data_IF_510516956202
#
_entry.id   IF_510516956202
#
_cell.length_a   1.000
_cell.length_b   1.000
_cell.length_c   1.000
_cell.angle_alpha   90.00
_cell.angle_beta   90.00
_cell.angle_gamma   90.00
#
_symmetry.space_group_name_H-M   'P 1'
#
loop_
_entity.id
_entity.type
_entity.pdbx_description
1 polymer ?
#
# COMPACT_ATOMS: atom_id res chain seq x y z
N UNK A 1 12.86 -8.16 -11.24
CA UNK A 1 11.88 -8.63 -10.21
C UNK A 1 10.46 -7.36 -11.07
N UNK A 2 9.74 -7.77 -10.93
CA UNK A 2 8.02 -6.68 -11.47
C UNK A 2 7.46 -6.66 -10.13
N UNK A 3 7.15 -5.05 -10.61
CA UNK A 3 6.10 -4.73 -9.82
C UNK A 3 4.99 -5.45 -9.27
N UNK A 4 4.27 -5.39 -8.14
CA UNK A 4 2.80 -5.71 -7.63
C UNK A 4 2.45 -4.69 -7.51
N UNK A 5 1.33 -4.80 -6.90
CA UNK A 5 0.10 -3.97 -6.48
C UNK A 5 -0.44 -4.67 -5.18
N UNK A 6 -0.07 -3.68 -4.21
CA UNK A 6 -0.91 -3.60 -2.83
C UNK A 6 -1.66 -2.88 -2.26
N UNK A 7 -2.59 -2.50 -1.73
CA UNK A 7 -3.41 -1.34 -1.41
C UNK A 7 -3.20 -0.49 -0.45
N UNK A 8 -2.69 0.49 -0.81
CA UNK A 8 -2.33 1.63 0.12
C UNK A 8 -3.37 2.15 1.29
N UNK A 9 -3.76 2.37 2.42
CA UNK A 9 -4.73 3.24 2.74
C UNK A 9 -4.36 4.69 2.89
N UNK A 10 -5.35 5.43 2.34
CA UNK A 10 -5.44 7.16 2.11
C UNK A 10 -5.51 7.84 3.57
N UNK A 11 -5.51 8.58 3.41
CA UNK A 11 -5.42 9.89 4.54
C UNK A 11 -5.98 11.49 4.63
N UNK A 12 -6.89 11.38 4.82
CA UNK A 12 -8.16 12.72 4.99
C UNK A 12 -9.36 12.36 4.01
N UNK A 13 -9.46 11.39 3.69
CA UNK A 13 -10.77 10.89 2.44
C UNK A 13 -12.24 11.05 3.37
N UNK A 14 -12.00 11.56 5.22
CA UNK A 14 -13.34 11.47 5.58
C UNK A 14 -14.01 9.92 5.87
N UNK A 15 -13.45 8.75 4.95
CA UNK A 15 -13.81 8.04 5.22
C UNK A 15 -12.65 6.68 4.90
N UNK A 16 -13.00 5.39 5.59
CA UNK A 16 -11.45 4.47 5.13
C UNK A 16 -11.86 4.07 3.71
N UNK A 17 -10.53 4.54 3.00
CA UNK A 17 -9.98 4.47 1.13
C UNK A 17 -8.54 3.83 1.18
N UNK A 18 -8.81 2.65 0.50
CA UNK A 18 -7.63 2.11 -0.14
C UNK A 18 -7.35 2.40 -1.42
N UNK A 19 -6.32 2.64 -1.96
CA UNK A 19 -5.98 2.33 -3.46
C UNK A 19 -4.96 1.37 -3.95
N UNK A 20 -5.10 0.58 -4.67
CA UNK A 20 -4.15 -0.03 -5.51
C UNK A 20 -2.64 0.92 -5.75
N UNK A 21 -1.56 0.87 -4.98
CA UNK A 21 -0.25 0.86 -5.13
C UNK A 21 0.71 0.13 -5.81
N UNK A 22 1.94 0.36 -7.18
CA UNK A 22 2.69 -0.18 -7.46
C UNK A 22 3.99 -0.49 -6.41
N UNK A 23 4.25 -1.92 -6.17
CA UNK A 23 5.39 -1.78 -5.19
C UNK A 23 5.94 -2.91 -5.85
N UNK A 24 7.86 -2.30 -5.28
CA UNK A 24 9.01 -3.11 -6.21
C UNK A 24 9.19 -4.33 -4.69
N UNK A 25 8.87 -5.58 -4.98
CA UNK A 25 9.37 -6.83 -3.68
C UNK A 25 11.27 -6.07 -3.55
N UNK A 26 11.72 -6.50 -2.29
CA UNK A 26 12.59 -6.47 -1.90
C UNK A 26 13.63 -7.86 -1.76
N UNK A 27 14.53 -8.51 -1.49
CA UNK A 27 15.18 -9.41 -0.91
C UNK A 27 14.69 -10.05 0.42
N UNK A 28 14.63 -9.28 1.06
CA UNK A 28 13.80 -9.11 2.67
C UNK A 28 12.34 -9.77 2.86
N UNK A 29 11.66 -9.87 2.10
CA UNK A 29 10.36 -9.82 1.57
C UNK A 29 9.42 -8.44 2.20
N UNK A 30 10.14 -7.83 2.39
CA UNK A 30 9.30 -6.22 2.15
C UNK A 30 9.51 -5.65 1.02
N UNK A 31 8.60 -4.58 0.41
CA UNK A 31 8.16 -3.65 -0.05
C UNK A 31 8.66 -2.42 -0.43
N UNK A 32 9.12 -1.70 -1.63
CA UNK A 32 9.50 -0.38 -1.53
C UNK A 32 8.27 0.06 -2.70
N UNK A 33 7.79 0.95 -1.91
CA UNK A 33 6.51 1.99 -2.56
C UNK A 33 7.04 2.69 -3.97
N UNK A 34 6.04 2.54 -4.84
CA UNK A 34 6.75 3.48 -6.25
C UNK A 34 5.78 4.76 -6.59
N UNK A 35 6.00 5.10 -7.05
CA UNK A 35 5.00 6.67 -7.57
C UNK A 35 5.28 6.86 -8.69
N UNK A 36 4.49 7.70 -9.60
CA UNK A 36 4.20 8.91 -8.98
C UNK A 36 2.89 8.43 -7.67
N UNK A 37 2.99 9.65 -6.66
CA UNK A 37 1.84 9.42 -6.12
C UNK A 37 0.82 10.91 -7.03
N UNK A 38 -0.47 10.36 -6.99
CA UNK A 38 -1.10 11.62 -7.70
C UNK A 38 -1.32 13.14 -6.64
N UNK A 39 -1.25 14.29 -7.01
CA UNK A 39 -1.39 15.90 -6.32
C UNK A 39 -2.83 15.74 -5.89
N UNK A 40 -4.16 14.87 -5.79
CA UNK A 40 -4.82 14.36 -5.24
C UNK A 40 -5.20 14.05 -4.13
N UNK A 41 -4.15 13.05 -3.89
CA UNK A 41 -4.05 11.73 -3.13
C UNK A 41 -3.42 12.15 -1.68
N UNK A 42 -3.59 11.47 -0.92
CA UNK A 42 -2.35 11.90 0.42
C UNK A 42 -2.01 10.09 0.77
N UNK A 43 -1.13 9.57 0.20
CA UNK A 43 -0.95 7.98 0.75
C UNK A 43 0.05 7.93 2.60
N UNK A 44 -0.50 6.97 3.42
CA UNK A 44 -0.28 6.74 4.32
C UNK A 44 1.39 6.60 4.61
N UNK A 45 2.02 6.02 3.06
CA UNK A 45 3.16 6.01 3.00
C UNK A 45 3.58 6.45 1.37
N UNK A 46 4.31 7.34 1.37
CA UNK A 46 4.59 8.32 0.43
C UNK A 46 5.75 7.40 -0.28
N UNK A 47 5.64 7.41 -1.77
CA UNK A 47 6.99 6.69 -2.74
C UNK A 47 8.07 6.83 -2.28
N UNK A 48 8.94 6.07 -2.19
CA UNK A 48 10.21 5.41 -1.51
C UNK A 48 10.06 5.06 -0.23
N UNK A 49 9.21 4.83 0.48
CA UNK A 49 8.78 3.89 2.16
C UNK A 49 9.30 2.56 1.60
N UNK A 50 9.79 2.04 2.92
CA UNK A 50 9.53 0.57 2.64
C UNK A 50 8.77 0.13 3.64
N UNK A 51 8.23 -0.77 3.31
CA UNK A 51 6.86 -1.57 3.69
C UNK A 51 6.49 -2.91 3.90
N UNK A 52 6.08 -3.29 4.86
CA UNK A 52 6.05 -4.78 4.89
C UNK A 52 4.29 -5.39 4.30
N UNK A 53 3.69 -5.98 3.98
CA UNK A 53 2.01 -6.30 3.65
C UNK A 53 1.70 -7.58 4.15
N UNK A 54 0.23 -7.16 4.60
CA UNK A 54 -0.61 -8.00 5.41
C UNK A 54 -1.89 -8.36 4.59
N UNK A 55 -2.38 -9.71 4.80
CA UNK A 55 -3.40 -9.83 4.39
C UNK A 55 -4.72 -9.19 5.46
N UNK A 56 -5.55 -8.56 4.95
CA UNK A 56 -6.21 -7.41 5.32
C UNK A 56 -8.01 -8.12 4.86
N UNK A 57 -8.86 -8.51 5.75
CA UNK A 57 -10.10 -8.73 5.54
C UNK A 57 -10.95 -7.67 5.42
N UNK A 58 -11.90 -7.11 4.12
CA UNK A 58 -12.50 -5.81 4.36
C UNK A 58 -13.74 -6.39 5.02
N UNK A 59 -14.89 -5.35 4.97
CA UNK A 59 -16.48 -5.52 5.73
C UNK A 59 -16.86 -6.02 4.84
N UNK A 60 -16.75 -6.48 3.43
CA UNK A 60 -17.34 -7.30 2.82
C UNK A 60 -17.03 -8.74 2.45
N UNK A 61 -16.17 -8.97 3.85
CA UNK A 61 -15.51 -10.27 3.44
C UNK A 61 -14.14 -10.45 2.53
N UNK A 62 -14.09 -9.63 1.89
CA UNK A 62 -12.91 -10.09 0.49
C UNK A 62 -11.51 -9.60 1.57
N UNK A 63 -10.77 -10.44 1.01
CA UNK A 63 -9.64 -10.47 1.57
C UNK A 63 -8.62 -9.68 0.31
N UNK A 64 -7.83 -9.25 0.76
CA UNK A 64 -6.29 -8.58 -0.18
C UNK A 64 -5.22 -8.00 0.73
N UNK A 65 -4.31 -8.54 -0.18
CA UNK A 65 -2.90 -7.36 0.53
C UNK A 65 -2.96 -5.93 0.66
N UNK A 66 -2.23 -5.63 1.96
CA UNK A 66 -2.10 -4.22 2.32
C UNK A 66 -0.81 -4.29 2.96
N UNK A 67 -0.17 -2.61 2.45
CA UNK A 67 0.57 -2.37 2.81
C UNK A 67 0.56 -1.76 4.84
N UNK A 68 1.54 -2.29 5.45
CA UNK A 68 1.64 -1.86 6.86
C UNK A 68 3.18 -1.77 7.24
N UNK A 69 3.07 -0.79 8.44
CA UNK A 69 4.89 -0.63 8.40
C UNK A 69 5.78 -1.89 9.12
N UNK A 70 6.84 -1.50 9.05
CA UNK A 70 7.94 -2.65 9.07
C UNK A 70 7.60 -2.69 10.58
N UNK A 71 7.48 -3.90 11.42
CA UNK A 71 7.72 -4.34 12.39
C UNK A 71 8.87 -4.35 13.60
#
# INVERSE_FOLDING_TARGET
MTPTTLLMPLLKEGVDVWRPVAVRPLSDGTHLVLGPMPDDELWTFPPGSVVASRLHTFGDGVQQLVVVPIS
#
